data_IF_292930527165
#
_entry.id   IF_292930527165
#
_cell.length_a   1.000
_cell.length_b   1.000
_cell.length_c   1.000
_cell.angle_alpha   90.00
_cell.angle_beta   90.00
_cell.angle_gamma   90.00
#
_symmetry.space_group_name_H-M   'P 1'
#
loop_
_entity.id
_entity.type
_entity.pdbx_description
1 polymer ?
#
# COMPACT_ATOMS: atom_id res chain seq x y z
N UNK A 1 -6.72 15.86 -13.09
CA UNK A 1 -5.38 15.64 -13.68
C UNK A 1 -5.50 14.23 -14.92
N UNK A 2 -5.62 13.99 -15.80
CA UNK A 2 -6.25 12.86 -16.76
C UNK A 2 -4.86 12.13 -16.51
N UNK A 3 -5.44 11.33 -16.84
CA UNK A 3 -4.62 9.50 -16.57
C UNK A 3 -4.23 9.21 -17.95
N UNK A 4 -2.95 9.05 -18.43
CA UNK A 4 -2.95 9.33 -19.96
C UNK A 4 -3.14 7.79 -20.22
N UNK A 5 -4.19 7.65 -21.22
CA UNK A 5 -4.06 6.01 -21.37
C UNK A 5 -3.04 5.47 -22.37
N UNK A 6 -3.02 3.94 -22.18
CA UNK A 6 -2.19 3.41 -23.04
C UNK A 6 -2.63 1.82 -23.88
N UNK A 7 -2.42 1.91 -25.22
CA UNK A 7 -2.95 0.55 -25.57
C UNK A 7 -2.28 -0.88 -24.82
N UNK A 8 -3.05 -2.00 -24.68
CA UNK A 8 -2.55 -2.86 -24.27
C UNK A 8 -3.04 -3.95 -25.51
N UNK A 9 -2.47 -5.51 -24.97
CA UNK A 9 -3.50 -6.19 -25.89
C UNK A 9 -4.58 -6.83 -25.62
N UNK A 10 -5.72 -6.83 -26.32
CA UNK A 10 -6.86 -7.16 -26.00
C UNK A 10 -7.42 -8.51 -25.17
N UNK A 11 -8.05 -8.92 -24.12
CA UNK A 11 -8.51 -10.57 -24.07
C UNK A 11 -9.68 -10.89 -24.00
N UNK A 12 -10.75 -10.51 -24.98
CA UNK A 12 -11.82 -10.93 -25.61
C UNK A 12 -12.69 -12.08 -24.42
N UNK A 13 -11.47 -12.62 -24.59
CA UNK A 13 -12.37 -14.60 -23.66
C UNK A 13 -11.25 -14.72 -22.79
N UNK A 14 -10.11 -13.55 -22.22
CA UNK A 14 -9.46 -14.07 -21.06
C UNK A 14 -8.13 -14.73 -21.36
N UNK A 15 -8.14 -15.16 -23.05
CA UNK A 15 -6.99 -16.20 -22.84
C UNK A 15 -5.34 -15.67 -22.54
N UNK A 16 -4.73 -16.33 -21.70
CA UNK A 16 -3.57 -15.46 -21.21
C UNK A 16 -3.31 -14.81 -20.18
N UNK A 17 -4.75 -15.19 -19.00
CA UNK A 17 -5.04 -14.16 -18.26
C UNK A 17 -5.21 -15.29 -16.76
N UNK A 18 -3.98 -14.80 -15.90
CA UNK A 18 -4.09 -15.88 -14.61
C UNK A 18 -4.77 -14.65 -13.22
N UNK A 19 -6.48 -15.11 -13.11
CA UNK A 19 -6.98 -14.36 -12.41
C UNK A 19 -6.60 -15.28 -11.06
N UNK A 20 -5.55 -14.50 -9.98
CA UNK A 20 -5.60 -15.08 -8.42
C UNK A 20 -6.61 -14.32 -7.81
N UNK A 21 -7.67 -15.46 -6.88
CA UNK A 21 -8.95 -15.40 -6.25
C UNK A 21 -8.02 -15.21 -4.45
N UNK A 22 -8.01 -13.92 -3.77
CA UNK A 22 -7.88 -14.18 -2.56
C UNK A 22 -9.27 -13.69 -1.52
N UNK A 23 -10.03 -14.87 -1.62
CA UNK A 23 -11.55 -15.12 -0.45
C UNK A 23 -11.49 -14.39 0.73
N UNK A 24 -9.86 -14.16 1.21
CA UNK A 24 -10.03 -13.96 2.91
C UNK A 24 -10.17 -12.68 2.46
N UNK A 25 -9.94 -11.80 1.94
CA UNK A 25 -10.46 -10.12 1.52
C UNK A 25 -11.59 -10.36 1.36
N UNK A 26 -12.30 -8.95 2.47
CA UNK A 26 -13.52 -8.64 2.34
C UNK A 26 -14.76 -9.56 3.22
N UNK A 27 -14.35 -10.25 3.70
CA UNK A 27 -15.16 -10.63 4.87
C UNK A 27 -16.50 -10.37 5.11
N UNK A 28 -16.46 -8.82 5.44
CA UNK A 28 -17.24 -8.32 5.97
C UNK A 28 -18.51 -7.66 5.37
N UNK A 29 -18.68 -7.63 4.08
CA UNK A 29 -19.57 -6.88 2.95
C UNK A 29 -19.92 -8.33 2.25
N UNK A 30 -21.26 -8.30 2.25
CA UNK A 30 -22.30 -9.17 1.56
C UNK A 30 -21.99 -8.78 0.61
N UNK A 31 -21.78 -9.44 -0.78
CA UNK A 31 -21.42 -9.33 -2.03
C UNK A 31 -21.79 -10.54 -2.85
N UNK A 32 -22.78 -10.33 -4.05
CA UNK A 32 -22.95 -11.26 -4.96
C UNK A 32 -21.10 -11.95 -5.21
N UNK A 33 -20.49 -12.85 -5.44
CA UNK A 33 -19.28 -13.60 -5.31
C UNK A 33 -19.24 -13.60 -7.10
N UNK A 34 -18.76 -12.35 -8.00
CA UNK A 34 -18.53 -12.35 -9.43
C UNK A 34 -17.56 -13.58 -9.86
N UNK A 35 -17.54 -14.76 -9.20
CA UNK A 35 -17.03 -15.95 -10.27
C UNK A 35 -17.95 -16.08 -11.36
N UNK A 36 -19.52 -15.95 -11.58
CA UNK A 36 -20.48 -16.29 -11.71
C UNK A 36 -20.11 -15.45 -13.82
N UNK A 37 -19.70 -14.09 -13.24
CA UNK A 37 -19.50 -13.07 -14.27
C UNK A 37 -18.04 -13.42 -14.68
N UNK A 38 -17.14 -13.45 -14.29
CA UNK A 38 -15.70 -13.70 -14.68
C UNK A 38 -15.93 -15.15 -15.09
N UNK A 39 -16.44 -16.20 -15.38
CA UNK A 39 -16.63 -17.58 -16.12
C UNK A 39 -17.53 -17.55 -17.10
N UNK A 40 -18.18 -16.24 -17.52
CA UNK A 40 -19.09 -16.17 -18.49
C UNK A 40 -18.83 -15.36 -19.75
N UNK A 41 -17.67 -14.59 -19.02
CA UNK A 41 -17.44 -12.97 -19.97
C UNK A 41 -15.87 -13.56 -20.39
N UNK A 42 -15.26 -14.26 -19.45
CA UNK A 42 -13.75 -14.47 -19.32
C UNK A 42 -13.44 -16.07 -19.69
N UNK A 43 -13.67 -17.17 -20.53
CA UNK A 43 -14.23 -18.37 -20.57
C UNK A 43 -12.96 -19.22 -20.49
N UNK A 44 -12.00 -18.17 -20.86
CA UNK A 44 -10.30 -18.73 -21.51
C UNK A 44 -9.58 -18.61 -20.56
N UNK A 45 -9.57 -17.55 -19.24
CA UNK A 45 -8.89 -16.89 -18.29
C UNK A 45 -9.09 -18.36 -17.39
N UNK A 46 -7.30 -18.67 -17.25
CA UNK A 46 -6.98 -19.43 -16.05
C UNK A 46 -7.61 -18.55 -14.72
N UNK A 47 -8.17 -19.39 -13.66
CA UNK A 47 -9.03 -18.59 -12.08
C UNK A 47 -7.84 -19.69 -11.15
N UNK A 48 -6.99 -18.97 -10.25
CA UNK A 48 -7.04 -20.12 -9.08
C UNK A 48 -6.95 -19.23 -8.25
N UNK A 49 -7.59 -20.26 -7.02
CA UNK A 49 -8.42 -19.65 -5.63
C UNK A 49 -7.19 -19.93 -4.61
N UNK A 50 -6.78 -18.79 -4.07
CA UNK A 50 -5.10 -19.53 -2.90
C UNK A 50 -5.88 -20.46 -2.02
N UNK A 51 -5.36 -20.95 -2.06
CA UNK A 51 -5.78 -22.42 -0.42
C UNK A 51 -5.12 -21.43 0.98
N UNK A 52 -5.70 -22.01 1.63
CA UNK A 52 -5.09 -21.91 2.72
C UNK A 52 -3.84 -22.43 3.05
N UNK A 53 -2.87 -20.41 3.87
CA UNK A 53 -1.88 -20.94 3.57
C UNK A 53 -0.82 -20.60 1.99
N UNK A 54 -1.27 -20.59 1.08
CA UNK A 54 -0.63 -20.38 0.34
C UNK A 54 -0.18 -19.14 -0.07
N UNK A 55 1.10 -18.32 -0.37
CA UNK A 55 1.05 -17.18 -0.90
C UNK A 55 1.11 -16.73 -2.18
N UNK A 56 0.13 -15.80 -2.90
CA UNK A 56 0.16 -14.99 -3.83
C UNK A 56 1.56 -15.43 -4.59
N UNK A 57 2.73 -15.37 -4.25
CA UNK A 57 3.83 -15.12 -5.00
C UNK A 57 4.35 -16.66 -5.62
N UNK A 58 3.54 -17.99 -4.62
CA UNK A 58 3.64 -19.31 -4.98
C UNK A 58 2.86 -19.31 -5.97
N UNK A 59 1.76 -18.95 -6.51
CA UNK A 59 1.08 -19.21 -7.02
C UNK A 59 0.86 -18.71 -8.64
N UNK A 60 1.51 -17.28 -8.45
CA UNK A 60 2.46 -16.90 -9.55
C UNK A 60 3.53 -17.68 -9.97
N UNK A 61 4.13 -17.94 -9.13
CA UNK A 61 5.51 -18.35 -10.10
C UNK A 61 5.25 -20.04 -10.04
N UNK A 62 4.13 -20.86 -10.28
CA UNK A 62 4.18 -21.74 -10.24
C UNK A 62 3.67 -21.91 -11.90
N UNK A 63 2.67 -20.79 -12.11
CA UNK A 63 1.64 -20.85 -13.08
C UNK A 63 2.94 -19.95 -14.56
N UNK A 64 3.95 -19.08 -13.91
CA UNK A 64 5.33 -18.52 -15.14
C UNK A 64 6.02 -19.66 -15.16
N UNK A 65 6.23 -20.85 -14.22
CA UNK A 65 6.98 -21.89 -14.93
C UNK A 65 6.19 -23.29 -15.54
N UNK A 66 4.91 -23.45 -15.64
CA UNK A 66 3.94 -23.91 -16.66
C UNK A 66 4.47 -24.02 -18.40
N UNK A 67 3.94 -24.87 -18.64
CA UNK A 67 3.91 -24.77 -20.50
C UNK A 67 3.48 -24.08 -20.90
N UNK A 68 2.07 -23.34 -20.58
CA UNK A 68 1.78 -22.48 -20.66
C UNK A 68 1.41 -20.84 -19.65
N UNK A 69 2.96 -20.30 -19.84
CA UNK A 69 3.30 -18.95 -18.53
C UNK A 69 1.54 -17.78 -18.92
N UNK A 70 1.02 -17.49 -18.02
CA UNK A 70 0.26 -16.54 -18.08
C UNK A 70 1.30 -15.24 -18.67
N UNK A 71 0.32 -14.13 -19.75
CA UNK A 71 0.60 -13.01 -20.36
C UNK A 71 0.26 -11.71 -19.45
N UNK A 72 -0.92 -11.90 -18.61
CA UNK A 72 -1.36 -10.94 -18.07
C UNK A 72 -1.60 -11.37 -16.19
N UNK A 73 -1.35 -10.67 -15.77
CA UNK A 73 -1.55 -10.84 -14.24
C UNK A 73 -3.17 -10.36 -14.12
N UNK A 74 -3.67 -11.30 -13.32
CA UNK A 74 -4.90 -10.66 -12.44
C UNK A 74 -4.98 -10.88 -11.38
N UNK A 75 -5.74 -10.22 -10.43
CA UNK A 75 -6.12 -10.50 -8.79
C UNK A 75 -7.81 -10.09 -8.48
N UNK A 76 -8.36 -11.31 -7.80
CA UNK A 76 -9.76 -10.45 -7.44
C UNK A 76 -9.21 -10.84 -5.42
N UNK A 77 -9.10 -9.09 -5.23
CA UNK A 77 -9.13 -9.17 -3.43
C UNK A 77 -9.18 -7.31 -3.49
N UNK A 78 -8.73 -7.53 -2.09
CA UNK A 78 -8.73 -6.27 -1.51
C UNK A 78 -6.93 -5.50 -1.98
N UNK A 79 -6.85 -4.18 -1.40
CA UNK A 79 -6.01 -3.56 -1.61
C UNK A 79 -4.65 -4.16 -1.80
N UNK A 80 -4.20 -4.67 -0.26
CA UNK A 80 -3.09 -5.92 -0.22
C UNK A 80 -3.24 -6.62 -0.98
N UNK A 81 -4.19 -7.48 -1.47
CA UNK A 81 -4.01 -8.27 -2.37
C UNK A 81 -3.46 -7.88 -3.80
N UNK A 82 -3.84 -6.60 -4.06
CA UNK A 82 -3.93 -5.51 -5.32
C UNK A 82 -1.69 -4.91 -5.58
N UNK A 83 -1.36 -4.52 -4.31
CA UNK A 83 0.00 -4.13 -4.04
C UNK A 83 0.69 -5.50 -4.08
N UNK A 84 0.85 -6.50 -3.40
CA UNK A 84 1.68 -7.68 -3.61
C UNK A 84 1.44 -8.12 -5.31
N UNK A 85 0.72 -8.26 -5.64
CA UNK A 85 -0.04 -8.42 -7.46
C UNK A 85 0.45 -7.20 -8.25
N UNK A 86 0.59 -6.76 -7.84
CA UNK A 86 1.83 -5.02 -8.69
C UNK A 86 2.74 -5.47 -8.52
N UNK A 87 3.23 -5.73 -7.55
CA UNK A 87 5.02 -5.92 -7.60
C UNK A 87 5.59 -6.98 -7.94
N UNK A 88 4.41 -8.35 -8.41
CA UNK A 88 4.46 -9.40 -9.24
C UNK A 88 4.41 -9.13 -10.53
N UNK A 89 3.56 -8.39 -10.90
CA UNK A 89 3.61 -7.62 -12.45
C UNK A 89 4.31 -6.83 -12.69
N UNK A 90 5.18 -6.04 -12.02
CA UNK A 90 6.10 -5.27 -12.25
C UNK A 90 7.37 -6.27 -11.83
N UNK A 91 7.69 -7.26 -11.26
CA UNK A 91 8.81 -8.12 -11.81
C UNK A 91 8.81 -9.24 -12.51
N UNK A 92 8.04 -9.27 -12.89
CA UNK A 92 7.80 -10.18 -14.00
C UNK A 92 7.52 -9.42 -15.49
N UNK A 93 7.53 -8.41 -15.86
CA UNK A 93 7.06 -7.59 -17.02
C UNK A 93 5.74 -7.57 -17.49
N UNK A 94 4.61 -8.03 -16.57
CA UNK A 94 3.15 -8.03 -17.37
C UNK A 94 2.33 -7.13 -16.73
N UNK A 95 1.00 -6.79 -17.63
CA UNK A 95 0.42 -6.40 -17.34
C UNK A 95 -0.80 -6.82 -16.03
N UNK A 96 -1.86 -5.91 -15.42
CA UNK A 96 -2.26 -6.04 -14.22
C UNK A 96 -3.86 -5.75 -14.91
N UNK A 97 -4.35 -6.89 -13.90
CA UNK A 97 -6.16 -6.56 -14.02
C UNK A 97 -6.53 -6.86 -12.84
N UNK A 98 -7.15 -5.34 -12.19
CA UNK A 98 -7.57 -5.69 -11.03
C UNK A 98 -8.92 -5.72 -10.89
N UNK A 99 -9.34 -7.19 -10.28
CA UNK A 99 -10.44 -7.04 -9.61
C UNK A 99 -10.94 -6.97 -8.62
N UNK A 100 -12.02 -5.69 -7.94
CA UNK A 100 -12.67 -5.31 -7.02
C UNK A 100 -12.75 -5.72 -6.36
N UNK A 101 -12.20 -6.58 -5.08
CA UNK A 101 -12.74 -7.60 -4.28
C UNK A 101 -12.56 -7.29 -2.88
N UNK A 102 -12.19 -6.54 -2.51
CA UNK A 102 -11.80 -6.23 -0.84
C UNK A 102 -12.81 -4.72 -0.44
N UNK A 103 -13.37 -4.82 0.87
CA UNK A 103 -13.96 -3.25 1.26
C UNK A 103 -14.11 -2.12 1.08
N UNK A 104 -12.71 -1.51 0.69
CA UNK A 104 -12.65 0.11 0.26
C UNK A 104 -12.07 -0.13 -1.35
N UNK A 105 -11.56 -0.76 -1.86
CA UNK A 105 -10.67 -0.82 -3.30
C UNK A 105 -10.40 0.39 -3.96
N UNK A 106 -9.25 0.75 -2.75
CA UNK A 106 -8.76 2.26 -3.42
C UNK A 106 -7.85 2.21 -4.35
N UNK A 107 -7.36 1.29 -4.78
CA UNK A 107 -6.56 1.04 -5.68
C UNK A 107 -7.23 1.47 -7.02
N UNK A 108 -7.87 -0.10 -7.62
CA UNK A 108 -9.26 -0.43 -8.17
C UNK A 108 -9.95 0.84 -8.73
N UNK A 109 -10.05 1.96 -8.14
CA UNK A 109 -11.18 3.28 -7.74
C UNK A 109 -10.15 4.39 -8.62
N UNK A 110 -9.05 4.04 -7.91
CA UNK A 110 -7.93 5.34 -8.23
C UNK A 110 -7.21 5.31 -9.92
N UNK A 111 -7.55 3.89 -10.34
CA UNK A 111 -7.19 3.70 -11.83
C UNK A 111 -8.67 3.93 -12.24
N UNK A 112 -9.78 3.99 -11.96
CA UNK A 112 -11.19 3.89 -12.93
C UNK A 112 -12.08 2.97 -12.60
N UNK A 113 -11.67 1.52 -11.35
CA UNK A 113 -12.53 0.25 -12.13
C UNK A 113 -13.38 0.76 -10.66
N UNK A 114 -14.56 0.89 -11.01
CA UNK A 114 -15.35 0.69 -9.66
C UNK A 114 -16.26 -0.64 -9.38
N UNK A 115 -15.98 -1.68 -10.28
CA UNK A 115 -16.48 -2.89 -10.37
C UNK A 115 -15.90 -3.72 -11.21
N UNK A 116 -16.24 -5.35 -11.52
CA UNK A 116 -15.32 -6.59 -11.90
C UNK A 116 -15.63 -6.44 -13.68
N UNK A 117 -17.33 -5.84 -13.39
CA UNK A 117 -17.94 -5.44 -14.98
C UNK A 117 -16.56 -4.56 -15.85
N UNK A 118 -16.46 -3.89 -15.30
CA UNK A 118 -15.87 -2.07 -15.72
C UNK A 118 -14.28 -2.74 -15.64
N UNK A 119 -13.29 -3.23 -15.01
CA UNK A 119 -12.71 -4.51 -14.96
C UNK A 119 -11.93 -5.26 -16.50
N UNK A 120 -13.38 -5.95 -16.50
CA UNK A 120 -13.23 -6.76 -17.73
C UNK A 120 -13.60 -6.01 -18.78
N UNK A 121 -14.48 -5.10 -19.48
CA UNK A 121 -14.45 -4.13 -20.30
C UNK A 121 -13.53 -3.52 -20.74
N UNK A 122 -12.50 -2.92 -19.78
CA UNK A 122 -11.10 -2.57 -20.27
C UNK A 122 -10.25 -3.30 -21.07
N UNK A 123 -10.62 -4.55 -20.09
CA UNK A 123 -9.89 -6.04 -20.31
C UNK A 123 -9.61 -6.76 -21.92
N UNK A 124 -11.22 -6.37 -22.30
CA UNK A 124 -11.63 -6.61 -23.59
C UNK A 124 -11.49 -5.62 -24.53
N UNK A 125 -11.45 -4.69 -24.58
CA UNK A 125 -11.38 -3.76 -25.51
C UNK A 125 -9.76 -3.26 -25.54
N UNK A 126 -8.74 -3.64 -24.23
CA UNK A 126 -7.11 -3.40 -24.77
C UNK A 126 -7.17 -2.04 -24.29
N UNK A 127 -7.77 -1.58 -23.32
CA UNK A 127 -7.50 -0.16 -22.70
C UNK A 127 -6.89 -0.10 -21.27
N UNK A 128 -5.78 0.27 -21.62
CA UNK A 128 -4.96 0.54 -20.01
C UNK A 128 -4.34 2.01 -19.45
N UNK A 129 -3.50 2.37 -18.33
CA UNK A 129 -2.86 2.90 -17.59
C UNK A 129 -1.77 2.21 -17.29
N UNK A 130 -0.64 3.42 -17.51
CA UNK A 130 -0.09 3.08 -16.63
C UNK A 130 0.13 3.83 -14.90
N UNK A 131 0.60 3.29 -13.89
CA UNK A 131 0.76 3.84 -12.67
C UNK A 131 2.33 4.06 -11.93
N UNK A 132 2.87 5.04 -11.83
CA UNK A 132 3.54 5.22 -10.63
C UNK A 132 3.88 4.61 -9.21
N UNK A 133 4.67 4.13 -9.40
CA UNK A 133 5.00 3.36 -7.98
C UNK A 133 6.55 3.73 -7.22
N UNK A 134 6.67 3.43 -6.16
CA UNK A 134 7.71 3.64 -5.60
C UNK A 134 8.20 2.20 -5.59
N UNK A 135 9.97 2.07 -5.58
CA UNK A 135 10.91 1.12 -5.05
C UNK A 135 11.15 1.12 -4.24
N UNK A 136 11.24 0.22 -3.20
CA UNK A 136 11.97 0.32 -1.91
C UNK A 136 13.01 -1.16 -1.55
N UNK A 137 14.39 -0.69 -1.05
CA UNK A 137 15.14 -1.44 -0.85
C UNK A 137 15.40 -1.21 0.58
N UNK A 138 15.42 -2.45 1.56
CA UNK A 138 15.90 -1.89 2.81
C UNK A 138 17.15 -3.57 3.03
N UNK A 139 18.02 -3.11 3.72
CA UNK A 139 19.22 -4.05 3.79
C UNK A 139 19.98 -4.59 2.86
N UNK A 140 20.02 -5.91 2.83
CA UNK A 140 20.47 -6.52 1.59
C UNK A 140 19.46 -7.65 1.04
N UNK A 141 17.89 -6.83 1.43
CA UNK A 141 16.58 -7.42 0.56
C UNK A 141 16.48 -7.25 -0.81
N UNK A 142 15.82 -7.58 -1.38
CA UNK A 142 15.25 -7.68 -2.78
C UNK A 142 14.49 -6.06 -2.65
N UNK A 143 14.43 -5.60 -3.76
CA UNK A 143 13.71 -4.34 -3.93
C UNK A 143 12.31 -4.99 -4.18
N UNK A 144 11.25 -4.16 -3.01
CA UNK A 144 9.91 -4.32 -3.49
C UNK A 144 9.24 -3.25 -4.04
N UNK A 145 8.21 -3.07 -4.55
CA UNK A 145 7.03 -2.63 -5.25
C UNK A 145 5.74 -2.00 -4.40
N UNK A 146 5.85 -0.21 -3.97
CA UNK A 146 5.27 -0.06 -3.05
C UNK A 146 3.97 0.74 -3.85
N UNK A 147 2.97 0.80 -3.71
CA UNK A 147 1.87 1.48 -4.83
C UNK A 147 1.55 2.85 -3.36
N UNK A 148 1.35 2.64 -2.29
CA UNK A 148 0.82 3.54 -1.75
C UNK A 148 1.65 4.53 -0.83
N UNK A 149 2.21 3.84 0.58
CA UNK A 149 3.08 4.77 1.13
C UNK A 149 4.28 3.38 2.20
N UNK A 150 5.45 3.92 2.69
CA UNK A 150 5.84 3.17 3.08
C UNK A 150 6.06 3.94 4.97
N UNK A 151 5.97 3.58 5.59
CA UNK A 151 6.64 3.50 7.14
C UNK A 151 7.33 3.12 8.08
N UNK A 152 8.14 3.97 8.64
CA UNK A 152 9.31 3.62 9.67
C UNK A 152 9.43 4.05 10.94
N UNK A 153 9.25 3.52 12.32
CA UNK A 153 9.26 3.65 13.55
C UNK A 153 8.70 3.02 13.91
N UNK A 154 7.52 3.88 15.19
CA UNK A 154 6.53 3.35 16.12
C UNK A 154 5.56 2.95 15.88
N UNK A 155 4.99 3.86 14.45
CA UNK A 155 3.63 3.68 13.51
C UNK A 155 3.41 1.69 12.83
N UNK A 156 4.55 1.42 12.70
CA UNK A 156 4.08 -0.23 12.65
C UNK A 156 3.46 -1.00 13.76
N UNK A 157 4.24 -0.62 15.14
CA UNK A 157 3.54 -1.14 16.62
C UNK A 157 2.27 -0.40 16.62
N UNK A 158 1.76 0.36 16.12
CA UNK A 158 0.65 0.76 16.19
C UNK A 158 -0.48 0.36 15.79
N UNK A 159 -0.11 -0.03 14.35
CA UNK A 159 -0.82 -0.59 13.04
C UNK A 159 -1.29 -2.47 13.59
N UNK A 160 0.03 -2.95 13.65
CA UNK A 160 -0.16 -4.59 14.07
C UNK A 160 -1.26 -5.16 15.29
N UNK A 161 -0.99 -4.09 15.98
CA UNK A 161 -2.01 -4.64 17.00
C UNK A 161 -3.66 -4.07 16.68
N UNK A 162 -3.50 -3.31 15.95
CA UNK A 162 -4.78 -2.85 15.39
C UNK A 162 -5.90 -3.67 14.55
N UNK A 163 -4.80 -4.78 13.62
CA UNK A 163 -5.97 -5.31 12.93
C UNK A 163 -6.23 -6.78 14.11
N UNK A 164 -5.36 -7.39 14.97
CA UNK A 164 -5.62 -8.33 15.66
C UNK A 164 -6.80 -7.92 16.63
N UNK A 165 -7.56 -7.26 16.77
CA UNK A 165 -8.31 -7.07 17.83
C UNK A 165 -10.04 -6.30 17.09
N UNK A 166 -10.24 -6.10 15.89
CA UNK A 166 -11.20 -5.37 15.35
C UNK A 166 -12.73 -6.07 15.86
N UNK A 167 -12.67 -7.60 16.02
CA UNK A 167 -13.93 -8.11 15.99
C UNK A 167 -14.20 -7.80 17.19
N UNK A 168 -15.56 -7.15 17.37
CA UNK A 168 -16.48 -6.77 18.73
C UNK A 168 -16.62 -5.50 19.09
N UNK A 169 -17.80 -4.83 18.90
CA UNK A 169 -18.01 -3.73 19.75
C UNK A 169 -18.32 -3.18 21.06
N UNK A 170 -17.77 -4.30 21.38
CA UNK A 170 -17.32 -4.55 23.29
C UNK A 170 -15.72 -4.32 23.45
N UNK A 171 -15.06 -4.05 22.41
CA UNK A 171 -13.47 -4.45 22.54
C UNK A 171 -12.91 -2.82 22.64
N UNK A 172 -13.58 -1.66 22.31
CA UNK A 172 -13.10 -0.55 21.95
C UNK A 172 -12.02 0.38 23.22
N UNK A 173 -12.49 -0.31 24.54
CA UNK A 173 -11.67 0.63 25.65
C UNK A 173 -10.43 -0.62 25.58
N UNK A 174 -10.73 -2.29 24.70
CA UNK A 174 -8.96 -2.57 25.03
C UNK A 174 -8.34 -2.50 23.99
N UNK A 175 -8.75 -1.89 23.00
CA UNK A 175 -7.95 -1.21 21.87
C UNK A 175 -7.24 -0.23 22.06
N UNK A 176 -8.27 0.61 22.57
CA UNK A 176 -7.40 1.69 23.02
C UNK A 176 -6.51 2.01 24.53
N UNK A 177 -6.39 0.72 24.91
CA UNK A 177 -5.52 0.24 26.20
C UNK A 177 -4.13 0.00 25.68
N UNK A 178 -4.60 -0.91 24.78
CA UNK A 178 -3.62 -1.50 23.61
C UNK A 178 -2.56 -0.24 22.70
N UNK A 179 -3.13 0.37 22.40
CA UNK A 179 -3.12 1.53 21.38
C UNK A 179 -1.84 2.76 22.57
N UNK A 180 -2.61 2.72 23.59
CA UNK A 180 -1.65 3.24 24.42
C UNK A 180 -0.19 2.76 25.25
N UNK A 181 -0.85 1.44 25.37
CA UNK A 181 0.30 0.78 25.66
C UNK A 181 1.79 0.45 24.93
N UNK A 182 1.34 0.45 23.54
CA UNK A 182 2.50 0.79 22.02
C UNK A 182 2.97 2.00 22.15
N UNK A 183 1.83 2.88 22.22
CA UNK A 183 2.01 3.94 22.61
C UNK A 183 3.31 4.93 23.53
N UNK A 184 3.05 3.37 24.87
CA UNK A 184 4.26 4.06 25.75
C UNK A 184 5.61 3.49 25.97
N UNK A 185 5.82 2.38 25.46
CA UNK A 185 6.80 1.19 25.03
C UNK A 185 7.39 1.91 24.07
N UNK A 186 7.11 2.34 22.95
CA UNK A 186 7.12 3.55 21.89
C UNK A 186 8.99 4.37 21.88
N UNK A 187 10.00 3.19 21.54
CA UNK A 187 11.28 4.03 21.37
C UNK A 187 11.39 4.89 20.22
N UNK A 188 11.96 6.07 20.22
CA UNK A 188 12.46 7.38 19.21
C UNK A 188 13.47 6.12 18.12
N UNK A 189 13.39 6.17 17.02
CA UNK A 189 14.17 5.72 16.01
C UNK A 189 14.81 6.36 15.63
N UNK A 190 17.09 6.23 15.28
CA UNK A 190 17.82 6.90 14.82
C UNK A 190 17.45 7.12 13.29
N UNK A 191 17.49 7.89 12.68
CA UNK A 191 17.89 7.96 11.61
C UNK A 191 19.05 8.76 10.82
N UNK A 192 19.58 8.28 9.70
CA UNK A 192 20.55 8.67 8.77
C UNK A 192 20.43 9.58 8.09
N UNK A 193 20.47 10.79 7.45
CA UNK A 193 20.33 11.12 6.31
C UNK A 193 21.65 12.68 5.62
N UNK A 194 22.14 11.78 4.53
CA UNK A 194 23.55 12.97 4.28
C UNK A 194 24.44 13.04 5.32
N UNK A 195 24.51 11.86 5.97
CA UNK A 195 26.07 12.40 7.58
C UNK A 195 25.19 13.02 8.41
N UNK A 196 23.76 13.55 8.64
CA UNK A 196 23.68 13.80 9.75
C UNK A 196 22.31 13.32 10.78
N UNK A 197 22.12 12.58 11.48
CA UNK A 197 21.57 11.99 12.52
C UNK A 197 20.37 12.73 13.45
N UNK A 198 19.35 12.02 13.13
CA UNK A 198 18.08 12.28 13.90
C UNK A 198 17.33 11.76 14.97
N UNK A 199 16.75 11.57 15.54
CA UNK A 199 15.82 10.76 16.93
C UNK A 199 14.39 11.61 16.43
N UNK A 200 13.71 10.32 15.71
CA UNK A 200 12.34 10.81 15.14
C UNK A 200 11.52 9.86 15.62
N UNK A 201 10.22 10.19 15.90
CA UNK A 201 9.24 9.03 16.14
C UNK A 201 8.63 8.39 14.86
N UNK A 202 8.32 8.31 13.55
CA UNK A 202 8.02 8.23 12.14
C UNK A 202 8.90 8.68 10.94
N UNK A 203 8.92 7.99 10.16
CA UNK A 203 9.02 8.70 8.92
C UNK A 203 7.79 7.93 7.95
N UNK A 204 7.40 9.14 7.40
CA UNK A 204 6.15 8.35 6.70
C UNK A 204 6.60 8.65 5.09
N UNK A 205 6.36 7.94 4.37
CA UNK A 205 6.97 8.14 2.75
C UNK A 205 6.28 7.82 2.21
N UNK A 206 5.09 8.64 1.32
CA UNK A 206 4.25 8.14 0.22
C UNK A 206 4.34 8.31 -1.06
N UNK A 207 3.98 7.64 -2.25
CA UNK A 207 3.85 7.43 -3.66
C UNK A 207 3.06 8.64 -4.09
N UNK A 208 3.42 10.37 -4.47
CA UNK A 208 2.75 10.83 -4.55
C UNK A 208 2.75 12.12 -3.66
N UNK A 209 2.34 13.27 -4.13
CA UNK A 209 1.93 14.42 -3.01
C UNK A 209 1.06 14.43 -2.31
N UNK A 210 0.93 14.60 -1.05
CA UNK A 210 -0.38 14.88 -0.35
C UNK A 210 -0.68 16.13 0.25
N UNK A 211 -1.49 16.46 0.25
CA UNK A 211 -2.28 17.80 0.72
C UNK A 211 -1.42 17.87 1.67
N UNK A 212 -0.74 19.26 2.51
CA UNK A 212 -0.07 20.29 3.05
C UNK A 212 -0.29 20.19 4.63
N UNK A 213 -1.72 20.16 4.65
CA UNK A 213 -2.58 20.38 6.39
C UNK A 213 -2.90 18.82 6.66
N UNK A 214 -2.40 17.74 6.19
CA UNK A 214 -2.66 16.65 6.87
C UNK A 214 -1.51 15.93 6.71
N UNK A 215 -1.62 15.55 7.96
CA UNK A 215 -0.26 15.10 9.09
C UNK A 215 0.21 13.86 8.16
N UNK A 216 -0.68 12.82 8.05
CA UNK A 216 -0.22 11.42 7.20
C UNK A 216 -1.71 11.58 6.68
N UNK A 217 -1.62 9.86 5.55
CA UNK A 217 -2.42 9.38 4.78
C UNK A 217 -1.93 8.49 4.22
N UNK A 218 -2.21 7.17 4.60
CA UNK A 218 -2.40 5.40 3.88
C UNK A 218 -2.36 5.61 2.50
N UNK A 219 -2.44 6.78 2.07
CA UNK A 219 -3.57 6.68 0.80
C UNK A 219 -2.66 7.69 -0.15
N UNK A 220 -2.56 7.33 -1.69
CA UNK A 220 -2.21 8.25 -2.52
C UNK A 220 -3.38 9.07 -3.20
N UNK A 221 -3.13 10.37 -3.39
CA UNK A 221 -3.89 11.25 -4.33
C UNK A 221 -4.01 11.13 -5.57
N UNK A 222 -3.17 10.50 -6.63
CA UNK A 222 -2.71 10.65 -8.00
C UNK A 222 -2.39 9.38 -8.19
N UNK A 223 -2.02 9.01 -9.22
CA UNK A 223 -1.74 7.53 -9.60
C UNK A 223 -0.46 7.96 -10.55
N UNK A 224 0.07 8.85 -11.02
CA UNK A 224 0.95 9.65 -12.13
C UNK A 224 1.93 10.31 -11.11
N UNK A 225 1.79 10.58 -9.96
CA UNK A 225 3.18 11.93 -9.64
C UNK A 225 4.17 11.48 -8.94
N UNK A 226 5.56 11.81 -9.54
CA UNK A 226 6.62 11.38 -10.00
C UNK A 226 7.41 11.61 -8.64
N UNK A 227 7.31 11.80 -7.40
CA UNK A 227 7.59 12.49 -6.14
C UNK A 227 6.97 11.92 -5.01
N UNK A 228 8.45 11.55 -4.19
CA UNK A 228 8.04 10.68 -2.88
C UNK A 228 7.70 12.29 -1.68
N UNK A 229 6.70 12.19 -1.07
CA UNK A 229 5.70 13.04 -0.22
C UNK A 229 6.75 12.39 1.59
N UNK A 230 7.86 12.87 1.36
CA UNK A 230 8.33 12.17 2.66
C UNK A 230 8.17 13.26 4.03
N UNK A 231 7.69 12.64 5.04
CA UNK A 231 7.30 13.30 6.60
C UNK A 231 8.11 12.62 7.35
N UNK A 232 9.08 13.55 8.09
CA UNK A 232 9.47 12.93 9.17
C UNK A 232 9.01 13.89 11.00
N UNK A 233 8.68 13.21 11.52
CA UNK A 233 8.51 13.33 12.63
C UNK A 233 9.50 13.34 13.90
N UNK A 234 10.01 14.12 14.22
CA UNK A 234 11.35 14.84 15.24
C UNK A 234 11.04 14.69 16.16
N UNK A 235 11.91 13.35 17.18
CA UNK A 235 11.11 13.19 18.08
C UNK A 235 11.85 14.69 19.73
N UNK A 236 11.48 15.64 19.04
CA UNK A 236 11.29 17.09 19.83
C UNK A 236 10.31 17.06 21.07
N UNK A 237 10.40 17.33 22.68
CA UNK A 237 9.72 17.60 23.55
C UNK A 237 8.81 16.39 24.22
N UNK A 238 7.74 16.43 24.45
CA UNK A 238 6.87 15.19 25.23
C UNK A 238 6.80 14.35 24.68
N UNK A 239 6.44 12.89 25.11
CA UNK A 239 6.23 11.93 24.59
C UNK A 239 4.63 11.69 24.14
N UNK A 240 4.00 12.47 25.64
CA UNK A 240 2.44 12.98 25.05
C UNK A 240 1.64 13.45 23.68
N UNK A 241 2.80 14.29 23.68
CA UNK A 241 2.38 15.01 22.33
C UNK A 241 2.71 14.28 20.47
N UNK A 242 3.93 13.22 21.24
CA UNK A 242 4.14 12.71 19.71
C UNK A 242 2.82 10.98 19.67
N UNK A 243 2.64 10.71 20.83
CA UNK A 243 1.40 9.99 20.67
C UNK A 243 -0.03 10.39 20.46
N UNK A 244 0.04 11.71 20.25
CA UNK A 244 -1.14 13.12 19.88
C UNK A 244 -1.19 12.65 18.24
N UNK A 245 -0.38 12.91 17.95
CA UNK A 245 0.09 13.34 16.42
C UNK A 245 -0.20 11.62 15.98
N UNK A 246 -0.31 10.82 16.35
CA UNK A 246 -0.32 9.14 15.54
C UNK A 246 -2.27 9.01 15.89
N UNK A 247 -3.32 9.83 16.17
CA UNK A 247 -4.85 10.01 16.19
C UNK A 247 -4.96 10.40 15.14
N UNK A 248 -5.65 9.30 13.93
CA UNK A 248 -5.80 9.36 12.81
C UNK A 248 -7.74 9.44 12.79
N UNK A 249 -8.31 11.07 12.50
CA UNK A 249 -9.59 10.98 12.28
C UNK A 249 -10.22 12.28 12.22
N UNK A 250 -10.56 12.86 11.54
CA UNK A 250 -10.92 14.45 11.43
C UNK A 250 -11.95 15.00 12.38
N UNK A 251 -12.54 14.14 13.69
CA UNK A 251 -12.87 14.25 14.67
C UNK A 251 -11.99 14.44 16.17
N UNK A 252 -11.32 13.59 16.44
CA UNK A 252 -9.88 13.21 16.95
C UNK A 252 -8.79 14.20 16.84
N UNK A 253 -8.59 14.58 15.57
CA UNK A 253 -7.69 15.53 14.86
C UNK A 253 -8.03 17.07 15.75
N UNK A 254 -9.61 17.27 15.46
CA UNK A 254 -10.09 18.81 16.06
C UNK A 254 -10.31 18.69 17.25
N UNK A 255 -10.76 17.80 18.22
CA UNK A 255 -10.33 18.04 19.67
C UNK A 255 -8.70 17.73 20.20
N UNK A 256 -7.78 16.84 19.35
CA UNK A 256 -6.26 16.96 20.19
C UNK A 256 -6.04 18.56 19.76
N UNK A 257 -6.10 19.11 18.20
CA UNK A 257 -5.83 20.85 18.03
C UNK A 257 -6.22 22.04 19.12
N UNK A 258 -7.66 21.37 19.95
CA UNK A 258 -8.72 22.15 20.74
C UNK A 258 -7.84 22.18 22.10
N UNK A 259 -7.33 21.37 22.59
CA UNK A 259 -6.66 20.70 23.61
C UNK A 259 -4.93 21.41 23.36
N UNK A 260 -4.73 21.81 22.68
CA UNK A 260 -2.91 21.77 22.29
C UNK A 260 -2.46 20.66 22.43
N UNK A 261 -2.66 19.39 21.69
CA UNK A 261 -1.44 17.90 22.25
C UNK A 261 -0.93 17.94 20.84
N UNK A 262 -1.83 18.71 19.95
CA UNK A 262 -1.14 18.59 18.72
C UNK A 262 0.73 18.90 19.03
N UNK A 263 1.46 18.03 17.94
CA UNK A 263 3.21 18.90 17.83
C UNK A 263 2.57 20.14 17.52
N UNK A 264 3.77 20.88 17.77
CA UNK A 264 3.69 22.24 16.63
C UNK A 264 4.48 21.69 15.07
N UNK A 265 4.03 22.49 14.22
CA UNK A 265 4.26 22.29 12.65
C UNK A 265 6.12 21.85 12.51
N UNK A 266 6.84 22.49 13.51
CA UNK A 266 7.92 22.79 13.50
C UNK A 266 8.40 21.28 14.11
N UNK A 267 8.07 20.18 14.46
CA UNK A 267 8.64 18.81 14.79
C UNK A 267 8.26 18.07 13.39
N UNK A 268 7.31 18.26 12.76
CA UNK A 268 7.21 17.23 11.65
C UNK A 268 8.07 18.28 10.24
N UNK A 269 9.44 17.57 9.65
CA UNK A 269 9.68 18.14 8.73
C UNK A 269 9.49 17.69 7.47
N UNK A 270 9.16 18.06 6.06
CA UNK A 270 8.48 17.08 4.91
C UNK A 270 9.66 17.96 3.77
N UNK A 271 9.52 16.49 2.92
CA UNK A 271 10.47 16.52 2.15
C UNK A 271 9.65 16.33 0.84
N UNK A 272 9.82 16.76 -0.63
CA UNK A 272 9.22 16.10 -1.66
C UNK A 272 10.46 15.94 -2.79
N UNK A 273 10.77 14.53 -2.95
CA UNK A 273 11.90 14.36 -3.42
C UNK A 273 11.45 13.21 -4.54
N UNK A 274 12.21 13.02 -5.80
CA UNK A 274 12.14 11.81 -6.09
C UNK A 274 12.63 10.13 -5.73
N UNK A 275 13.70 10.70 -5.06
CA UNK A 275 14.45 9.48 -3.94
C UNK A 275 15.01 9.75 -2.25
N UNK A 276 15.03 9.04 -1.76
CA UNK A 276 15.00 8.97 -0.51
C UNK A 276 16.01 7.87 0.13
N UNK A 277 17.49 8.18 0.94
CA UNK A 277 18.21 7.00 1.13
C UNK A 277 18.09 7.83 2.62
N UNK A 278 17.88 6.54 3.73
CA UNK A 278 18.11 6.86 5.12
C UNK A 278 18.95 5.42 5.80
N UNK A 279 19.68 6.01 6.51
CA UNK A 279 20.21 4.76 7.74
C UNK A 279 19.21 4.72 8.77
N UNK A 280 18.43 3.20 9.17
CA UNK A 280 17.87 3.41 10.08
C UNK A 280 18.22 2.69 11.33
N UNK A 281 18.39 3.23 12.61
CA UNK A 281 19.02 2.43 13.64
C UNK A 281 17.83 1.86 14.52
N UNK A 282 17.51 1.15 15.45
CA UNK A 282 16.51 1.19 16.31
C UNK A 282 17.20 1.21 17.69
N UNK A 283 16.57 1.12 18.69
CA UNK A 283 17.55 1.29 20.22
C UNK A 283 17.41 -0.46 20.36
N UNK A 284 18.02 -0.85 21.62
CA UNK A 284 18.31 -2.55 21.48
C UNK A 284 16.88 -2.58 22.30
N UNK A 285 16.65 -4.39 21.94
CA UNK A 285 15.63 -4.53 22.31
C UNK A 285 14.16 -4.16 21.64
N UNK A 286 14.17 -3.42 20.37
CA UNK A 286 13.00 -2.98 19.71
C UNK A 286 12.83 -3.71 18.03
N UNK A 287 11.85 -3.74 17.79
CA UNK A 287 12.07 -4.76 16.44
C UNK A 287 12.61 -3.89 15.46
N UNK A 288 13.26 -4.38 14.55
CA UNK A 288 13.88 -3.11 13.18
C UNK A 288 12.62 -3.69 12.12
N UNK A 289 11.89 -2.58 12.03
CA UNK A 289 10.85 -3.30 10.77
C UNK A 289 10.65 -2.11 10.63
N UNK A 290 9.80 -1.89 9.29
CA UNK A 290 9.35 -1.28 8.39
C UNK A 290 8.04 -1.97 7.51
N UNK A 291 6.85 -1.05 7.29
CA UNK A 291 5.84 -1.43 7.03
C UNK A 291 5.91 -0.77 5.73
N UNK A 292 4.85 -1.38 4.42
CA UNK A 292 4.74 -1.11 2.89
C UNK A 292 3.41 -1.74 2.58
N UNK A 293 2.41 -0.92 2.38
CA UNK A 293 1.18 -1.12 1.61
C UNK A 293 0.53 -2.12 2.51
N UNK A 294 0.91 -2.41 4.24
CA UNK A 294 -0.04 -2.51 4.71
C UNK A 294 0.51 -3.92 5.31
N UNK A 295 1.82 -4.35 4.75
CA UNK A 295 2.61 -5.33 4.74
C UNK A 295 3.95 -5.33 5.94
N UNK A 296 4.61 -5.73 6.95
CA UNK A 296 5.03 -5.67 7.84
C UNK A 296 6.95 -6.72 7.08
N UNK A 297 7.98 -5.59 7.24
CA UNK A 297 8.58 -5.99 7.17
C UNK A 297 9.97 -6.18 7.89
N UNK A 298 10.42 -7.42 8.58
CA UNK A 298 11.39 -7.67 9.51
C UNK A 298 12.69 -7.29 9.15
N UNK A 299 13.48 -6.35 9.63
CA UNK A 299 14.93 -6.20 8.62
C UNK A 299 16.07 -6.58 10.39
N UNK A 300 17.33 -6.66 10.04
CA UNK A 300 17.95 -6.99 11.26
C UNK A 300 18.26 -6.02 12.30
N UNK A 301 18.54 -6.58 13.47
CA UNK A 301 18.62 -5.97 14.92
C UNK A 301 19.29 -5.21 14.98
N UNK A 302 20.38 -4.90 14.57
CA UNK A 302 21.35 -3.33 14.11
C UNK A 302 21.17 -2.44 13.14
N UNK A 303 20.26 -2.68 12.57
CA UNK A 303 19.51 -1.18 11.96
C UNK A 303 19.81 -1.67 10.16
N UNK A 304 19.03 -0.85 9.46
CA UNK A 304 19.20 -1.34 8.14
C UNK A 304 19.30 0.07 6.78
N UNK A 305 19.66 0.18 5.92
CA UNK A 305 19.66 1.17 4.63
C UNK A 305 18.25 0.58 4.33
N UNK A 306 17.79 2.17 4.22
CA UNK A 306 16.05 1.77 3.64
C UNK A 306 16.67 3.26 2.24
N UNK A 307 16.25 2.50 0.96
CA UNK A 307 16.33 3.21 -0.28
C UNK A 307 14.96 3.69 -0.77
N UNK A 308 14.33 4.53 -1.09
CA UNK A 308 13.37 4.40 -1.65
C UNK A 308 13.07 5.32 -2.99
N UNK A 309 13.06 5.11 -4.43
CA UNK A 309 12.85 5.99 -5.55
C UNK A 309 11.44 5.71 -5.83
N UNK A 310 10.80 6.71 -7.02
CA UNK A 310 10.02 6.50 -7.83
C UNK A 310 10.19 5.98 -8.83
N UNK A 311 9.36 5.43 -9.52
CA UNK A 311 9.69 4.48 -10.47
C UNK A 311 8.48 4.97 -11.82
N UNK A 312 8.30 5.72 -12.63
CA UNK A 312 7.20 6.20 -13.44
C UNK A 312 6.91 5.20 -13.83
N UNK A 313 5.50 4.99 -14.24
CA UNK A 313 4.75 4.11 -15.44
C UNK A 313 5.23 2.65 -14.59
N UNK A 314 5.04 2.47 -13.63
CA UNK A 314 5.84 1.17 -13.13
C UNK A 314 5.48 -0.45 -13.37
N UNK A 315 4.05 -0.03 -13.29
CA UNK A 315 2.61 -0.62 -13.35
C UNK A 315 2.32 -0.60 -14.78
N UNK A 316 1.94 -1.29 -15.72
CA UNK A 316 0.51 -1.48 -16.64
C UNK A 316 -0.55 -1.86 -16.08
N UNK A 317 -2.15 -1.32 -16.18
CA UNK A 317 -2.90 -2.03 -15.27
C UNK A 317 -3.97 -1.34 -16.67
N UNK A 318 -4.82 -2.60 -16.69
CA UNK A 318 -6.30 -2.24 -17.27
C UNK A 318 -7.06 -1.69 -17.03
N UNK A 319 -7.49 -0.53 -17.48
CA UNK A 319 -8.42 0.29 -16.70
C UNK A 319 -9.31 1.02 -18.06
N UNK A 320 -10.39 1.71 -17.66
CA UNK A 320 -10.69 2.59 -18.46
C UNK A 320 -10.35 3.78 -19.12
N UNK A 321 -10.57 3.85 -20.22
CA UNK A 321 -10.00 5.16 -20.88
C UNK A 321 -10.71 6.25 -20.77
N UNK A 322 -12.07 6.24 -19.67
CA UNK A 322 -12.51 7.36 -19.18
C UNK A 322 -12.25 7.95 -17.64
N UNK A 323 -10.90 6.97 -17.40
CA UNK A 323 -10.48 7.50 -16.07
C UNK A 323 -9.89 8.92 -16.51
N UNK A 324 -9.36 8.81 -17.49
CA UNK A 324 -8.28 9.77 -18.25
C UNK A 324 -9.83 11.69 -18.23
N UNK A 325 -10.81 11.04 -18.00
CA UNK A 325 -11.98 12.23 -18.74
C UNK A 325 -12.80 13.03 -17.07
N UNK A 326 -12.70 12.81 -15.98
CA UNK A 326 -13.69 13.00 -15.22
C UNK A 326 -13.12 14.72 -14.14
N UNK A 327 -13.10 15.82 -14.66
CA UNK A 327 -13.53 17.06 -14.13
C UNK A 327 -14.18 17.29 -12.92
#
# INVERSE_FOLDING_TARGET
MQTPGIPLEPRPTGAGVLIVRNLRSGRDVIRRDPADVITERLPDARVHELAEGELLKDAVARALAGDDPPSVLAVLGGDGSVSRMAHLARRHDLPLLVLPGGTFNHFARAVGIDDVGTAIDALVAGEGTTVTAAEVSAGDGEPVTVLNAISVGTYPQVIAEREDRMDDMGKWLGGVAATWRALHDAAPVVIGREGRHAKVWSVFISVGRNAPERVAMMQRQTIHDDLLDVRIHHARGSRLRAVASLAFGRKTTALLRAVRLMPPESDVERLVVPELDLSVRTSEGSASVYVHDGELEEETPQGYRLRCRIVPDAVRVYAPASAARAD
#
